data_IF_285373225599
#
_entry.id   IF_285373225599
#
_cell.length_a   1.000
_cell.length_b   1.000
_cell.length_c   1.000
_cell.angle_alpha   90.00
_cell.angle_beta   90.00
_cell.angle_gamma   90.00
#
_symmetry.space_group_name_H-M   'P 1'
#
loop_
_entity.id
_entity.type
_entity.pdbx_description
1 polymer ?
#
# COMPACT_ATOMS: atom_id res chain seq x y z
N UNK A 1 17.06 30.62 -10.46
CA UNK A 1 16.67 30.20 -9.22
C UNK A 1 18.29 28.97 -8.60
N UNK A 2 18.32 29.10 -7.89
CA UNK A 2 19.89 28.20 -7.52
C UNK A 2 19.20 27.08 -6.98
N UNK A 3 20.58 25.41 -7.40
CA UNK A 3 19.95 24.28 -7.42
C UNK A 3 19.13 23.59 -5.76
N UNK A 4 19.69 24.81 -4.71
CA UNK A 4 19.12 24.69 -3.03
C UNK A 4 17.93 25.35 -3.19
N UNK A 5 17.39 25.94 -4.10
CA UNK A 5 15.84 26.72 -3.84
C UNK A 5 15.47 25.90 -4.38
N UNK A 6 15.25 25.18 -5.79
CA UNK A 6 14.64 24.02 -6.48
C UNK A 6 14.61 22.79 -5.67
N UNK A 7 15.98 22.52 -5.27
CA UNK A 7 15.33 21.55 -3.92
C UNK A 7 14.71 21.19 -3.00
N UNK A 8 14.74 23.04 -2.06
CA UNK A 8 13.50 23.14 -1.37
C UNK A 8 12.32 22.79 -1.59
N UNK A 9 11.55 23.60 -2.47
CA UNK A 9 10.66 23.54 -3.43
C UNK A 9 9.70 22.17 -3.53
N UNK A 10 10.86 21.35 -3.90
CA UNK A 10 10.59 19.59 -4.04
C UNK A 10 10.05 19.03 -3.18
N UNK A 11 10.85 19.59 -1.95
CA UNK A 11 10.69 18.50 -0.48
C UNK A 11 8.90 19.24 -0.12
N UNK A 12 9.47 20.61 -0.17
CA UNK A 12 7.99 21.31 0.58
C UNK A 12 6.67 20.80 -0.40
N UNK A 13 6.81 20.68 -1.49
CA UNK A 13 5.67 19.73 -2.44
C UNK A 13 5.93 18.51 -1.96
N UNK A 14 6.74 18.01 -1.49
CA UNK A 14 6.61 16.02 -0.50
C UNK A 14 5.90 16.13 -0.01
N UNK A 15 5.87 17.35 1.24
CA UNK A 15 5.53 17.48 2.44
C UNK A 15 3.63 17.60 2.19
N UNK A 16 3.36 17.73 1.46
CA UNK A 16 2.06 18.38 1.18
C UNK A 16 1.01 17.11 0.82
N UNK A 17 1.51 16.01 0.42
CA UNK A 17 1.13 14.67 0.29
C UNK A 17 0.55 14.04 1.66
N UNK A 18 -0.57 13.84 1.38
CA UNK A 18 -1.64 13.03 2.68
C UNK A 18 -0.66 11.56 3.17
N UNK A 19 -0.31 10.89 2.14
CA UNK A 19 1.04 9.49 2.51
C UNK A 19 2.50 9.75 1.90
N UNK A 20 3.01 10.76 2.49
CA UNK A 20 4.45 10.89 2.17
C UNK A 20 4.87 10.16 3.18
N UNK A 21 4.54 9.90 4.50
CA UNK A 21 5.77 9.65 5.80
C UNK A 21 5.59 8.03 5.31
N UNK A 22 4.12 7.74 5.18
CA UNK A 22 4.28 6.26 4.77
C UNK A 22 5.03 5.74 3.27
N UNK A 23 5.01 6.41 2.69
CA UNK A 23 6.20 6.07 1.15
C UNK A 23 7.34 6.27 1.49
N UNK A 24 7.30 7.36 2.13
CA UNK A 24 9.10 7.59 2.96
C UNK A 24 9.55 6.51 3.78
N UNK A 25 8.53 6.15 4.35
CA UNK A 25 9.04 5.34 5.32
C UNK A 25 9.24 3.73 4.66
N UNK A 26 8.43 3.51 4.02
CA UNK A 26 8.60 2.33 3.60
C UNK A 26 9.54 1.89 2.52
N UNK A 27 10.05 3.04 1.92
CA UNK A 27 11.25 3.07 0.87
C UNK A 27 12.03 2.68 1.70
N UNK A 28 12.48 3.88 2.58
CA UNK A 28 13.59 3.67 3.81
C UNK A 28 13.71 2.27 4.65
N UNK A 29 12.73 1.59 4.88
CA UNK A 29 12.97 0.08 5.32
C UNK A 29 12.94 -0.74 3.90
N UNK A 30 12.63 -0.93 2.65
CA UNK A 30 12.88 -1.37 1.88
C UNK A 30 14.31 -1.05 1.41
N UNK A 31 14.98 -0.29 1.32
CA UNK A 31 16.30 0.33 0.94
C UNK A 31 17.41 0.23 2.01
N UNK A 32 16.70 0.01 3.16
CA UNK A 32 17.53 -0.05 4.40
C UNK A 32 18.61 1.28 4.31
N UNK A 33 17.92 2.25 4.21
CA UNK A 33 18.16 3.86 4.80
C UNK A 33 17.66 4.55 5.57
N UNK A 34 18.23 5.74 6.07
CA UNK A 34 16.92 6.86 6.40
C UNK A 34 16.28 7.31 5.59
N UNK A 35 15.33 7.85 6.38
CA UNK A 35 13.77 8.59 5.63
C UNK A 35 14.73 9.06 4.92
N UNK A 36 15.09 10.79 5.43
CA UNK A 36 16.06 11.97 5.31
C UNK A 36 17.01 11.68 3.77
N UNK A 37 17.53 9.99 3.69
CA UNK A 37 18.36 9.69 2.70
C UNK A 37 17.08 9.42 1.21
N UNK A 38 16.31 8.76 1.58
CA UNK A 38 14.81 8.85 0.70
C UNK A 38 14.76 10.09 0.18
N UNK A 39 13.90 11.46 1.03
CA UNK A 39 14.15 12.33 0.44
C UNK A 39 15.17 12.96 -0.68
N UNK A 40 15.78 12.76 -0.46
CA UNK A 40 17.05 13.12 -1.09
C UNK A 40 16.76 12.98 -2.40
N UNK A 41 17.14 11.99 -1.99
CA UNK A 41 16.93 10.82 -3.44
C UNK A 41 16.10 11.38 -4.11
N UNK A 42 14.83 11.06 -3.84
CA UNK A 42 13.49 12.08 -4.84
C UNK A 42 13.72 13.21 -5.13
N UNK A 43 14.38 14.39 -4.41
CA UNK A 43 14.26 15.20 -4.52
C UNK A 43 15.56 15.13 -6.10
N UNK A 44 16.60 14.63 -5.86
CA UNK A 44 17.53 14.76 -6.87
C UNK A 44 16.99 14.00 -8.10
N UNK A 45 15.92 12.90 -8.35
CA UNK A 45 16.21 12.29 -8.81
C UNK A 45 14.76 12.80 -9.98
N UNK A 46 13.71 13.49 -9.24
CA UNK A 46 12.05 13.37 -9.71
C UNK A 46 12.49 14.75 -9.87
N UNK A 47 11.81 15.29 -11.22
CA UNK A 47 11.79 16.73 -11.58
C UNK A 47 10.37 17.64 -11.09
N UNK A 48 10.20 18.63 -11.14
CA UNK A 48 8.59 18.96 -10.78
C UNK A 48 7.59 19.19 -11.11
N UNK A 49 7.13 18.84 -12.09
CA UNK A 49 6.32 17.92 -12.53
C UNK A 49 5.69 16.94 -12.44
N UNK A 50 6.72 15.92 -12.26
CA UNK A 50 6.77 14.32 -11.44
C UNK A 50 6.58 14.60 -10.23
N UNK A 51 7.33 15.51 -9.63
CA UNK A 51 6.93 15.33 -8.04
C UNK A 51 4.93 15.41 -8.03
N UNK A 52 4.50 16.97 -8.92
CA UNK A 52 3.43 17.01 -8.57
C UNK A 52 2.34 16.15 -8.96
N UNK A 53 2.07 15.80 -10.52
CA UNK A 53 1.87 14.55 -10.79
C UNK A 53 1.76 13.14 -9.97
N UNK A 54 2.91 12.89 -9.16
CA UNK A 54 2.89 11.63 -8.13
C UNK A 54 2.16 11.21 -7.79
N UNK A 55 1.06 12.65 -7.19
CA UNK A 55 0.17 12.11 -5.71
C UNK A 55 -0.63 11.16 -5.93
N UNK A 56 -1.81 12.12 -7.08
CA UNK A 56 -2.62 10.90 -7.03
C UNK A 56 -2.55 9.56 -7.98
N UNK A 57 -0.92 9.22 -8.12
CA UNK A 57 -0.82 7.80 -8.62
C UNK A 57 -0.13 7.53 -7.52
N UNK A 58 0.25 7.87 -5.98
CA UNK A 58 0.98 7.32 -4.65
C UNK A 58 -0.15 6.78 -4.08
N UNK A 59 -1.75 6.91 -4.19
CA UNK A 59 -2.60 6.59 -3.68
C UNK A 59 -3.21 5.53 -4.47
N UNK A 60 -2.90 5.24 -5.60
CA UNK A 60 -3.18 3.85 -6.47
C UNK A 60 -2.05 3.17 -6.05
N UNK A 61 -0.80 3.26 -5.87
CA UNK A 61 0.41 2.70 -5.65
C UNK A 61 0.22 2.19 -4.36
N UNK A 62 -0.26 2.74 -3.47
CA UNK A 62 -0.35 2.26 -1.95
C UNK A 62 -2.02 1.02 -2.07
N UNK A 63 -2.96 1.82 -2.87
CA UNK A 63 -3.84 0.34 -3.08
C UNK A 63 -3.12 -1.07 -3.27
N UNK A 64 -2.77 -0.86 -4.88
CA UNK A 64 -2.22 -1.47 -5.47
C UNK A 64 -1.44 -3.11 -4.89
N UNK A 65 -0.73 -2.14 -3.89
CA UNK A 65 0.58 -2.80 -3.05
C UNK A 65 -0.28 -3.36 -1.94
N UNK A 66 -1.46 -3.01 -1.69
CA UNK A 66 -2.01 -3.47 -0.47
C UNK A 66 -2.78 -4.86 -1.05
N UNK A 67 -3.23 -4.76 -1.99
CA UNK A 67 -3.93 -5.76 -2.73
C UNK A 67 -3.21 -7.05 -2.72
N UNK A 68 -1.71 -6.70 -3.66
CA UNK A 68 -1.06 -7.49 -3.82
C UNK A 68 -0.09 -8.21 -2.19
N UNK A 69 -0.28 -7.39 -1.34
CA UNK A 69 0.27 -8.40 0.16
C UNK A 69 -1.26 -9.06 0.83
N UNK A 70 -2.10 -9.03 0.32
CA UNK A 70 -3.41 -9.25 1.16
C UNK A 70 -3.48 -11.02 0.39
N UNK A 71 -3.07 -10.77 -1.09
CA UNK A 71 -3.16 -11.75 -2.22
C UNK A 71 -2.06 -12.85 -1.45
N UNK A 72 -0.90 -12.23 -1.47
CA UNK A 72 0.50 -12.85 -0.98
C UNK A 72 0.17 -13.65 0.38
N UNK A 73 -0.32 -12.86 1.73
CA UNK A 73 -0.14 -13.24 3.04
C UNK A 73 -1.57 -13.91 3.22
N UNK A 74 -2.50 -14.38 2.15
CA UNK A 74 -3.59 -15.30 2.42
C UNK A 74 -3.28 -16.70 1.07
N UNK A 75 -2.33 -16.26 0.29
CA UNK A 75 -2.37 -17.16 -0.89
C UNK A 75 -3.27 -17.28 -1.91
N UNK A 76 -4.28 -16.66 -2.15
CA UNK A 76 -5.61 -15.91 -3.19
C UNK A 76 -4.94 -16.80 -4.21
N UNK A 77 -3.83 -16.52 -4.76
CA UNK A 77 -2.99 -16.57 -6.20
C UNK A 77 -3.41 -18.42 -5.88
N UNK A 78 -2.76 -19.36 -5.53
CA UNK A 78 -2.58 -20.43 -5.51
C UNK A 78 -4.31 -21.12 -4.90
N UNK A 79 -5.15 -21.07 -3.88
CA UNK A 79 -6.38 -20.97 -4.15
C UNK A 79 -7.22 -20.86 -4.96
N UNK A 80 -7.08 -19.69 -6.24
CA UNK A 80 -7.55 -19.47 -7.24
C UNK A 80 -7.17 -20.29 -8.00
N UNK A 81 -5.51 -20.44 -8.46
CA UNK A 81 -4.96 -21.63 -9.14
C UNK A 81 -5.81 -22.91 -9.14
N UNK A 82 -5.87 -23.45 -7.82
CA UNK A 82 -6.22 -24.86 -7.75
C UNK A 82 -8.14 -24.54 -7.45
N UNK A 83 -8.10 -24.08 -7.91
CA UNK A 83 -10.04 -23.77 -8.24
C UNK A 83 -11.03 -24.42 -6.66
N UNK A 84 -9.61 -23.56 -6.06
CA UNK A 84 -10.45 -23.97 -4.18
C UNK A 84 -11.24 -22.41 -3.89
N UNK A 85 -10.98 -21.29 -4.71
CA UNK A 85 -11.71 -20.41 -4.51
C UNK A 85 -12.24 -19.77 -6.25
N UNK A 86 -12.99 -19.65 -6.52
CA UNK A 86 -13.45 -18.27 -7.84
C UNK A 86 -12.57 -17.46 -7.60
N UNK A 87 -13.08 -16.45 -8.73
CA UNK A 87 -12.81 -15.30 -8.93
C UNK A 87 -13.17 -14.11 -8.27
N UNK A 88 -14.27 -14.37 -7.98
CA UNK A 88 -15.34 -13.50 -6.83
C UNK A 88 -15.20 -13.61 -5.40
N UNK A 89 -14.94 -14.66 -5.41
CA UNK A 89 -14.76 -14.75 -4.23
C UNK A 89 -13.26 -14.19 -3.55
N UNK A 90 -12.42 -14.90 -4.51
CA UNK A 90 -11.00 -13.99 -4.38
C UNK A 90 -11.38 -12.47 -4.05
N UNK A 91 -11.90 -11.88 -5.30
CA UNK A 91 -12.27 -10.21 -5.37
C UNK A 91 -12.74 -9.65 -3.81
N UNK A 92 -13.80 -10.84 -3.47
CA UNK A 92 -15.00 -10.03 -2.41
C UNK A 92 -13.62 -10.47 -0.95
N UNK A 93 -13.25 -11.34 -0.87
CA UNK A 93 -12.42 -11.42 0.46
C UNK A 93 -11.25 -10.07 0.81
N UNK A 94 -10.76 -9.84 -0.58
CA UNK A 94 -9.94 -8.58 -1.19
C UNK A 94 -10.41 -7.04 -0.91
N UNK A 95 -11.47 -7.01 -1.09
CA UNK A 95 -12.54 -5.95 -0.73
C UNK A 95 -12.91 -5.96 0.41
N UNK A 96 -13.42 -7.11 1.54
CA UNK A 96 -13.62 -6.60 2.79
C UNK A 96 -12.67 -6.14 3.79
N UNK A 97 -11.10 -6.63 3.54
CA UNK A 97 -9.97 -6.31 3.82
C UNK A 97 -9.93 -4.61 3.75
N UNK A 98 -9.91 -4.67 2.59
CA UNK A 98 -9.35 -3.18 2.22
C UNK A 98 -10.41 -2.37 2.62
N UNK A 99 -11.82 -2.61 2.87
CA UNK A 99 -12.94 -1.74 2.87
C UNK A 99 -12.45 -0.92 3.89
N UNK A 100 -12.93 -2.18 4.86
CA UNK A 100 -12.03 -2.25 6.57
C UNK A 100 -10.59 -1.20 6.88
N UNK A 101 -9.91 -1.39 6.13
CA UNK A 101 -9.11 -0.12 6.35
C UNK A 101 -8.98 0.67 5.97
N UNK A 102 -10.01 0.94 4.91
CA UNK A 102 -10.26 2.66 4.05
C UNK A 102 -11.13 3.38 5.08
N UNK A 103 -11.97 2.32 5.97
CA UNK A 103 -13.18 3.76 6.58
C UNK A 103 -12.23 4.20 7.50
N UNK A 104 -11.02 4.07 8.20
CA UNK A 104 -10.20 5.01 8.60
C UNK A 104 -9.75 6.40 8.01
N UNK A 105 -10.29 6.45 6.76
CA UNK A 105 -9.93 7.74 5.89
C UNK A 105 -8.21 8.03 5.69
N UNK A 106 -7.46 7.12 6.46
CA UNK A 106 -6.06 7.12 5.59
C UNK A 106 -5.88 5.64 5.67
N UNK A 107 -5.22 5.23 4.46
CA UNK A 107 -4.17 4.10 4.07
C UNK A 107 -3.35 4.00 5.15
N UNK A 108 -3.25 4.69 6.20
CA UNK A 108 -2.53 4.24 7.01
C UNK A 108 -2.28 2.85 8.19
N UNK A 109 -2.26 1.82 7.55
CA UNK A 109 -2.55 0.63 7.91
C UNK A 109 -2.17 0.01 9.29
N UNK A 110 -2.50 0.43 10.26
CA UNK A 110 -2.43 -0.51 11.33
C UNK A 110 -1.68 -1.65 11.59
N UNK A 111 -0.34 -2.54 11.87
CA UNK A 111 0.07 -3.62 11.36
C UNK A 111 -0.98 -4.35 12.74
N UNK A 112 -1.57 -3.95 13.64
CA UNK A 112 -2.67 -5.01 14.68
C UNK A 112 -4.06 -5.13 14.25
N UNK A 113 -4.24 -4.29 12.99
CA UNK A 113 -5.60 -4.12 13.12
C UNK A 113 -5.12 -4.96 11.55
N UNK A 114 -4.29 -4.46 10.82
CA UNK A 114 -3.92 -5.37 9.34
C UNK A 114 -3.79 -6.88 9.78
N UNK A 115 -3.20 -7.21 11.07
CA UNK A 115 -2.55 -9.33 11.13
C UNK A 115 -4.35 -9.56 11.63
N UNK A 116 -4.80 -8.93 12.36
CA UNK A 116 -6.27 -9.15 12.46
C UNK A 116 -7.53 -9.55 11.61
N UNK A 117 -7.67 -8.56 10.80
CA UNK A 117 -8.39 -8.52 9.67
C UNK A 117 -7.99 -9.74 8.47
N UNK A 118 -6.43 -10.10 8.26
CA UNK A 118 -6.41 -11.37 7.71
C UNK A 118 -6.42 -12.40 8.66
N UNK A 119 -6.42 -12.50 9.71
CA UNK A 119 -6.95 -13.65 10.42
C UNK A 119 -8.11 -13.76 10.46
N UNK A 120 -8.48 -13.18 10.47
CA UNK A 120 -10.05 -13.10 10.13
C UNK A 120 -10.65 -13.44 8.62
N UNK A 121 -10.14 -13.40 7.51
CA UNK A 121 -10.06 -13.35 6.39
C UNK A 121 -9.60 -15.09 6.10
N UNK A 122 -8.85 -15.64 6.72
CA UNK A 122 -8.26 -17.10 7.32
C UNK A 122 -9.71 -17.64 7.33
N UNK A 123 -10.16 -17.69 8.76
CA UNK A 123 -11.32 -17.85 9.36
C UNK A 123 -12.42 -18.25 8.02
N UNK A 124 -12.63 -16.98 7.42
CA UNK A 124 -13.50 -17.22 6.18
C UNK A 124 -13.64 -18.17 5.24
N UNK A 125 -11.80 -17.90 4.77
CA UNK A 125 -11.41 -19.21 3.67
C UNK A 125 -11.93 -20.61 3.79
N UNK A 126 -11.05 -20.73 5.12
CA UNK A 126 -11.49 -22.60 5.23
C UNK A 126 -12.62 -22.35 5.71
N UNK A 127 -14.26 -21.74 5.68
CA UNK A 127 -14.89 -22.08 6.07
C UNK A 127 -16.11 -22.38 4.48
N UNK A 128 -15.87 -21.53 4.07
CA UNK A 128 -16.12 -21.50 2.44
C UNK A 128 -15.53 -23.32 1.56
N UNK A 129 -14.44 -23.40 2.41
CA UNK A 129 -13.42 -25.14 1.86
C UNK A 129 -14.16 -25.91 2.31
N UNK A 130 -14.96 -25.70 3.57
CA UNK A 130 -15.05 -26.47 4.17
C UNK A 130 -17.20 -27.09 3.88
N UNK A 131 -17.08 -26.06 3.07
CA UNK A 131 -18.58 -26.43 2.34
C UNK A 131 -19.75 -25.39 3.17
N UNK A 132 -19.08 -24.76 4.43
CA UNK A 132 -20.04 -23.97 5.35
C UNK A 132 -20.34 -22.60 5.24
N UNK A 133 -19.97 -22.09 3.79
CA UNK A 133 -20.48 -20.40 3.51
C UNK A 133 -21.16 -20.20 2.60
#
# INVERSE_FOLDING_TARGET
MTDETIKKIKLWKLESYAYKDQVLKKLAETLKIPTEKVEELLAKNLDMARIESSHSSMEQAILFRLEKQIELDLGLDYLYHLELLDKEQVKSIKEEIIKELEVSGKLEINPEEYEKLIEEARKKIIKILEGSG
#
